data_IF_726473873925
#
_entry.id   IF_726473873925
#
_cell.length_a   1.000
_cell.length_b   1.000
_cell.length_c   1.000
_cell.angle_alpha   90.00
_cell.angle_beta   90.00
_cell.angle_gamma   90.00
#
_symmetry.space_group_name_H-M   'P 1'
#
loop_
_entity.id
_entity.type
_entity.pdbx_description
1 polymer ?
#
# COMPACT_ATOMS: atom_id res chain seq x y z
N UNK A 1 -4.69 -9.96 -16.17
CA UNK A 1 -4.19 -11.41 -15.57
C UNK A 1 -2.82 -11.38 -14.19
N UNK A 2 -2.74 -10.99 -13.40
CA UNK A 2 -1.84 -11.39 -12.44
C UNK A 2 -2.26 -11.29 -11.26
N UNK A 3 -3.45 -12.06 -11.15
CA UNK A 3 -4.00 -12.53 -9.49
C UNK A 3 -3.41 -13.81 -9.41
N UNK A 4 -2.16 -14.31 -9.34
CA UNK A 4 -1.72 -15.44 -8.99
C UNK A 4 -0.97 -15.56 -7.70
N UNK A 5 -2.23 -16.52 -6.83
CA UNK A 5 -1.58 -17.30 -5.40
C UNK A 5 -1.02 -17.37 -4.85
N UNK A 6 -1.19 -16.44 -3.46
CA UNK A 6 -0.65 -16.25 -2.17
C UNK A 6 -1.53 -17.70 -1.56
N UNK A 7 -1.46 -18.49 -2.01
CA UNK A 7 -1.74 -19.78 -1.16
C UNK A 7 -0.60 -19.63 0.30
N UNK A 8 -0.97 -18.98 0.92
CA UNK A 8 -0.15 -19.08 2.08
C UNK A 8 -0.66 -20.53 2.89
N UNK A 9 0.70 -21.25 2.33
CA UNK A 9 0.81 -22.81 3.45
C UNK A 9 1.05 -22.19 4.85
N UNK A 10 0.38 -22.07 5.14
CA UNK A 10 0.77 -22.28 6.78
C UNK A 10 1.25 -23.25 7.64
N UNK A 11 2.37 -23.57 7.25
CA UNK A 11 2.79 -24.53 7.69
C UNK A 11 3.02 -24.75 9.45
N UNK A 12 2.04 -25.02 10.03
CA UNK A 12 1.86 -24.94 11.85
C UNK A 12 2.96 -26.12 11.70
N UNK A 13 4.30 -25.68 12.40
CA UNK A 13 4.93 -26.18 13.37
C UNK A 13 4.31 -26.14 14.56
N UNK A 14 3.53 -27.13 14.53
CA UNK A 14 3.31 -27.61 15.99
C UNK A 14 4.35 -28.50 16.66
N UNK A 15 4.84 -28.07 17.64
CA UNK A 15 6.07 -28.67 18.39
C UNK A 15 5.60 -29.19 19.64
N UNK A 16 4.83 -30.77 19.92
CA UNK A 16 4.88 -31.43 20.90
C UNK A 16 5.38 -32.41 21.57
N UNK A 17 6.60 -31.06 22.43
CA UNK A 17 7.20 -31.64 23.19
C UNK A 17 6.35 -33.46 24.77
N UNK A 18 6.71 -34.13 24.31
CA UNK A 18 6.16 -35.06 25.70
C UNK A 18 7.50 -35.22 26.83
N UNK A 19 7.39 -34.39 27.63
CA UNK A 19 8.31 -34.12 28.52
C UNK A 19 7.88 -35.45 29.68
N UNK A 20 7.40 -36.29 29.04
CA UNK A 20 7.02 -37.36 30.58
C UNK A 20 8.37 -38.26 30.66
N UNK A 21 8.74 -39.01 29.60
CA UNK A 21 9.49 -40.23 29.22
C UNK A 21 10.74 -40.10 29.64
N UNK A 22 11.06 -38.47 29.50
CA UNK A 22 12.84 -38.10 29.90
C UNK A 22 12.72 -37.82 31.23
N UNK A 23 11.94 -37.38 32.13
CA UNK A 23 11.52 -36.91 33.56
C UNK A 23 12.21 -38.73 34.51
N UNK A 24 11.28 -38.78 33.50
CA UNK A 24 10.62 -40.43 34.69
C UNK A 24 11.97 -41.20 34.65
N UNK A 25 12.95 -41.24 33.13
CA UNK A 25 14.11 -42.10 33.27
C UNK A 25 15.00 -41.57 33.58
N UNK A 26 14.93 -40.12 34.01
CA UNK A 26 16.03 -39.49 34.91
C UNK A 26 15.98 -39.22 36.42
N UNK A 27 14.70 -39.30 36.98
CA UNK A 27 14.76 -39.63 38.23
C UNK A 27 14.87 -41.52 38.83
N UNK A 28 14.37 -42.25 37.81
CA UNK A 28 15.38 -43.73 38.10
C UNK A 28 16.42 -43.60 38.18
N UNK A 29 17.31 -43.34 37.21
CA UNK A 29 18.46 -43.11 36.92
C UNK A 29 19.31 -42.41 38.41
N UNK A 30 18.62 -41.44 38.85
CA UNK A 30 19.03 -40.54 40.11
C UNK A 30 19.03 -41.39 41.35
N UNK A 31 17.95 -42.05 41.69
CA UNK A 31 17.27 -42.72 42.43
C UNK A 31 18.53 -43.82 42.47
N UNK A 32 18.62 -44.83 41.52
CA UNK A 32 19.47 -45.95 41.68
C UNK A 32 21.51 -44.91 41.58
N UNK A 33 21.16 -44.32 41.16
CA UNK A 33 22.98 -43.90 41.96
C UNK A 33 23.40 -43.51 43.30
N UNK A 34 22.47 -43.04 43.79
CA UNK A 34 22.25 -42.51 45.06
C UNK A 34 21.79 -43.79 46.13
N UNK A 35 21.36 -45.02 45.95
CA UNK A 35 21.57 -46.38 46.25
C UNK A 35 22.47 -46.70 47.57
N UNK A 36 22.59 -46.86 48.43
CA UNK A 36 24.10 -47.43 49.03
C UNK A 36 23.83 -49.12 49.14
N UNK A 37 25.25 -48.97 48.84
CA UNK A 37 26.01 -50.30 48.95
C UNK A 37 26.03 -50.68 49.95
N UNK A 38 25.27 -52.10 50.34
CA UNK A 38 25.50 -52.64 51.90
C UNK A 38 27.31 -53.92 51.90
N UNK A 39 27.95 -53.27 52.54
CA UNK A 39 29.22 -54.00 53.19
C UNK A 39 28.68 -55.79 53.39
N UNK A 40 29.49 -56.55 52.21
CA UNK A 40 29.60 -57.55 52.28
C UNK A 40 30.34 -58.19 53.53
N UNK A 41 30.03 -59.31 54.50
CA UNK A 41 30.18 -59.96 55.59
C UNK A 41 29.60 -61.82 55.45
N UNK A 42 31.04 -62.62 55.34
CA UNK A 42 30.91 -63.81 55.58
C UNK A 42 31.22 -64.34 57.04
N UNK A 43 30.48 -64.79 57.39
CA UNK A 43 31.51 -65.61 58.52
C UNK A 43 32.23 -66.68 58.66
N UNK A 44 32.92 -66.17 59.03
CA UNK A 44 34.38 -67.77 58.94
C UNK A 44 33.89 -68.52 59.38
N UNK A 45 34.20 -70.65 58.99
CA UNK A 45 34.19 -71.17 59.66
C UNK A 45 35.17 -71.68 60.66
N UNK A 46 34.78 -72.25 62.45
CA UNK A 46 35.88 -72.39 62.94
C UNK A 46 36.73 -73.12 62.40
N UNK A 47 38.04 -73.04 62.98
CA UNK A 47 38.99 -74.10 62.61
C UNK A 47 39.98 -74.61 63.67
N UNK A 48 39.88 -73.96 64.91
CA UNK A 48 40.55 -74.16 66.08
C UNK A 48 39.99 -73.74 67.01
N UNK A 49 39.36 -75.41 68.33
CA UNK A 49 38.66 -75.13 69.69
C UNK A 49 40.17 -74.17 70.56
N UNK A 50 39.59 -72.94 71.33
CA UNK A 50 39.78 -71.84 71.72
C UNK A 50 39.30 -72.69 73.41
N UNK A 51 40.34 -72.41 74.19
CA UNK A 51 40.20 -73.19 75.61
C UNK A 51 40.84 -72.34 76.41
N UNK A 52 40.10 -71.22 77.36
CA UNK A 52 40.99 -70.51 77.81
C UNK A 52 41.92 -69.53 77.07
N UNK A 53 41.54 -69.07 75.83
CA UNK A 53 42.45 -68.03 74.96
C UNK A 53 43.28 -68.16 74.51
N UNK A 54 43.95 -69.82 74.62
CA UNK A 54 44.65 -70.20 73.59
C UNK A 54 44.35 -71.61 72.48
N UNK A 55 44.19 -71.42 71.47
CA UNK A 55 44.51 -72.57 69.97
C UNK A 55 45.11 -73.66 70.42
N UNK A 56 44.62 -75.06 70.65
CA UNK A 56 45.51 -75.73 71.36
C UNK A 56 44.73 -76.98 70.03
N UNK A 57 43.54 -77.06 69.64
CA UNK A 57 43.09 -78.31 69.23
C UNK A 57 42.35 -77.68 67.85
N UNK A 58 42.73 -78.41 66.80
CA UNK A 58 42.31 -77.98 65.10
C UNK A 58 40.68 -78.71 65.82
N UNK A 59 39.78 -77.97 65.24
CA UNK A 59 38.30 -77.89 65.38
C UNK A 59 37.46 -78.29 63.66
N UNK A 60 37.69 -79.54 64.24
CA UNK A 60 36.47 -80.22 62.90
C UNK A 60 35.12 -79.10 62.74
N UNK A 61 35.20 -78.63 60.89
CA UNK A 61 33.96 -77.58 61.06
C UNK A 61 32.72 -78.69 60.95
N UNK A 62 31.44 -78.53 62.11
CA UNK A 62 30.61 -79.03 62.44
C UNK A 62 29.43 -78.58 61.47
N UNK A 63 28.68 -79.57 60.93
CA UNK A 63 27.39 -79.29 59.92
C UNK A 63 26.88 -77.90 60.06
N UNK A 64 26.41 -77.31 61.51
CA UNK A 64 26.00 -76.36 61.39
C UNK A 64 26.40 -75.18 61.45
N UNK A 65 27.84 -75.29 61.42
CA UNK A 65 28.76 -74.00 61.04
C UNK A 65 29.10 -74.13 59.14
N UNK A 66 29.15 -75.13 58.92
CA UNK A 66 29.05 -75.12 57.07
C UNK A 66 27.36 -74.93 56.98
N UNK A 67 26.72 -75.14 57.17
CA UNK A 67 25.34 -74.94 56.42
C UNK A 67 25.23 -73.26 57.15
N UNK A 68 25.70 -72.39 58.00
CA UNK A 68 25.20 -71.02 58.26
C UNK A 68 26.22 -70.33 56.95
N UNK A 69 27.61 -71.05 56.66
CA UNK A 69 28.13 -70.12 55.58
C UNK A 69 27.56 -70.08 54.30
N UNK A 70 26.48 -71.66 54.08
CA UNK A 70 26.19 -71.93 53.16
C UNK A 70 25.21 -71.28 52.49
N UNK A 71 24.22 -71.09 53.95
CA UNK A 71 23.05 -69.64 53.54
C UNK A 71 23.47 -68.47 53.20
N UNK A 72 25.17 -68.23 54.19
CA UNK A 72 25.30 -66.62 53.61
C UNK A 72 25.62 -66.68 52.03
N UNK A 73 26.03 -67.52 51.42
CA UNK A 73 26.53 -67.87 50.51
C UNK A 73 25.40 -67.44 49.46
N UNK A 74 24.48 -68.41 49.51
CA UNK A 74 22.84 -68.65 48.99
C UNK A 74 22.54 -67.24 48.96
N UNK A 75 22.43 -66.97 49.92
CA UNK A 75 21.64 -65.39 50.41
C UNK A 75 22.45 -64.31 49.63
N UNK A 76 23.70 -64.18 49.32
CA UNK A 76 24.96 -63.56 48.50
C UNK A 76 24.43 -63.55 46.76
N UNK A 77 24.46 -65.01 46.75
CA UNK A 77 24.23 -64.91 45.53
C UNK A 77 23.00 -64.39 44.68
N UNK A 78 21.70 -64.88 45.43
CA UNK A 78 20.72 -64.67 45.69
C UNK A 78 20.50 -62.71 45.30
N UNK A 79 20.69 -61.73 46.05
CA UNK A 79 21.46 -60.52 46.20
C UNK A 79 21.79 -60.14 45.01
N UNK A 80 23.08 -60.84 44.90
CA UNK A 80 23.79 -60.46 43.94
C UNK A 80 23.00 -60.95 42.43
N UNK A 81 22.15 -61.47 42.26
CA UNK A 81 21.12 -62.02 41.37
C UNK A 81 20.53 -60.78 41.15
N UNK A 82 19.65 -60.70 42.09
CA UNK A 82 18.62 -59.22 42.06
C UNK A 82 19.30 -58.30 41.51
N UNK A 83 20.54 -57.57 41.94
CA UNK A 83 21.39 -56.57 41.91
C UNK A 83 21.33 -56.44 40.56
N UNK A 84 21.93 -57.46 40.26
CA UNK A 84 22.21 -57.57 38.53
C UNK A 84 21.11 -57.05 37.84
N UNK A 85 19.69 -57.87 37.86
CA UNK A 85 18.50 -57.83 37.38
C UNK A 85 18.09 -55.79 37.64
N UNK A 86 18.27 -55.73 38.03
CA UNK A 86 18.33 -53.95 38.81
C UNK A 86 18.85 -53.51 37.87
N UNK A 87 20.74 -53.76 37.84
CA UNK A 87 21.63 -52.94 37.04
C UNK A 87 21.35 -53.04 35.55
N UNK A 88 20.34 -54.20 35.22
CA UNK A 88 20.27 -53.95 33.49
C UNK A 88 18.81 -53.37 33.57
N UNK A 89 17.57 -53.68 34.24
CA UNK A 89 16.75 -52.06 34.33
C UNK A 89 16.98 -50.91 34.16
N UNK A 90 17.97 -50.31 34.81
CA UNK A 90 18.38 -49.00 34.86
C UNK A 90 19.13 -48.87 33.66
N UNK A 91 20.01 -49.50 33.43
CA UNK A 91 20.97 -49.46 31.95
C UNK A 91 19.59 -49.36 30.91
N UNK A 92 18.52 -49.97 31.25
CA UNK A 92 17.57 -49.71 30.34
C UNK A 92 16.74 -47.82 30.18
N UNK A 93 16.84 -47.23 31.41
CA UNK A 93 16.65 -46.48 31.76
C UNK A 93 17.18 -45.31 30.68
N UNK A 94 18.73 -45.82 31.08
CA UNK A 94 19.80 -44.62 30.05
C UNK A 94 19.07 -44.64 28.88
N UNK A 95 18.79 -45.81 28.56
CA UNK A 95 18.57 -45.74 26.86
C UNK A 95 17.63 -45.24 26.72
N UNK A 96 16.35 -45.07 27.44
CA UNK A 96 15.30 -44.31 27.14
C UNK A 96 15.32 -43.19 27.27
N UNK A 97 16.25 -42.56 28.10
CA UNK A 97 16.19 -40.63 28.58
C UNK A 97 17.12 -40.64 26.93
N UNK A 98 17.89 -41.08 26.56
CA UNK A 98 18.89 -41.04 25.24
C UNK A 98 17.90 -40.99 23.80
N UNK A 99 16.85 -41.51 23.81
CA UNK A 99 15.89 -41.80 23.06
C UNK A 99 15.21 -40.66 23.00
N UNK A 100 14.38 -40.67 24.38
CA UNK A 100 13.14 -39.46 24.34
C UNK A 100 14.26 -37.84 24.42
N UNK A 101 15.39 -37.85 24.22
CA UNK A 101 16.22 -36.36 24.33
C UNK A 101 16.40 -36.20 22.72
N UNK A 102 16.75 -37.41 21.80
CA UNK A 102 16.97 -37.32 20.43
C UNK A 102 15.79 -36.98 19.85
N UNK A 103 14.53 -37.67 19.93
CA UNK A 103 13.28 -37.59 19.54
C UNK A 103 12.48 -36.79 19.59
N UNK A 104 12.75 -36.44 21.12
CA UNK A 104 11.56 -35.37 21.69
C UNK A 104 12.28 -33.94 21.21
N UNK A 105 13.77 -33.91 22.01
CA UNK A 105 14.13 -32.25 22.18
C UNK A 105 14.73 -32.57 21.03
N UNK A 106 15.81 -32.76 20.63
CA UNK A 106 16.69 -32.29 19.32
C UNK A 106 15.74 -32.47 18.32
N UNK A 107 15.16 -33.37 17.81
CA UNK A 107 13.73 -33.29 16.72
C UNK A 107 13.07 -31.58 17.07
N UNK A 108 12.88 -31.70 17.94
CA UNK A 108 11.67 -30.15 18.27
C UNK A 108 13.23 -29.10 18.16
N UNK A 109 13.95 -28.96 18.39
CA UNK A 109 15.19 -27.43 18.18
C UNK A 109 15.32 -27.48 16.91
N UNK A 110 15.66 -29.02 16.39
CA UNK A 110 15.61 -28.93 14.55
C UNK A 110 14.81 -28.42 14.02
N UNK A 111 13.45 -28.83 14.36
CA UNK A 111 12.19 -28.20 13.83
C UNK A 111 12.08 -26.84 14.02
N UNK A 112 12.20 -26.42 15.21
CA UNK A 112 12.65 -24.85 15.84
C UNK A 112 13.69 -23.95 14.49
N UNK A 113 14.76 -24.55 15.02
CA UNK A 113 16.02 -24.16 13.67
C UNK A 113 15.42 -23.65 12.31
N UNK A 114 14.94 -24.98 11.35
CA UNK A 114 14.46 -25.10 10.50
C UNK A 114 13.10 -23.69 9.78
N UNK A 115 12.35 -23.40 10.77
CA UNK A 115 11.36 -22.48 10.76
C UNK A 115 12.03 -21.05 10.98
N UNK A 116 12.83 -20.95 11.88
CA UNK A 116 13.60 -20.10 11.81
C UNK A 116 14.27 -19.29 11.06
N UNK A 117 15.24 -20.51 10.25
CA UNK A 117 15.83 -20.00 8.64
C UNK A 117 15.09 -19.65 7.46
N UNK A 118 13.80 -20.37 7.58
CA UNK A 118 12.61 -19.94 6.76
C UNK A 118 12.05 -18.83 6.45
N UNK A 119 11.96 -18.06 8.08
CA UNK A 119 11.34 -16.92 8.17
C UNK A 119 12.15 -16.09 7.91
N UNK A 120 13.63 -16.62 8.65
CA UNK A 120 14.72 -15.19 8.24
C UNK A 120 15.06 -15.18 6.57
N UNK A 121 15.38 -16.31 6.16
CA UNK A 121 14.78 -16.21 4.34
C UNK A 121 13.36 -15.15 4.01
N UNK A 122 12.79 -15.44 4.29
CA UNK A 122 11.23 -14.30 4.05
C UNK A 122 11.54 -12.92 4.38
N UNK A 123 12.18 -12.47 5.96
CA UNK A 123 12.53 -11.20 6.22
C UNK A 123 13.89 -10.79 5.62
N UNK A 124 14.70 -11.05 4.66
CA UNK A 124 15.71 -10.98 3.88
C UNK A 124 14.80 -10.51 2.34
N UNK A 125 14.11 -11.07 2.18
CA UNK A 125 13.62 -10.93 0.74
C UNK A 125 12.91 -9.87 1.24
N UNK A 126 11.68 -9.71 1.89
CA UNK A 126 11.13 -8.28 2.56
C UNK A 126 11.74 -6.76 2.50
N UNK A 127 13.07 -7.14 3.48
CA UNK A 127 13.87 -5.90 3.48
C UNK A 127 14.61 -5.33 2.17
N UNK A 128 14.45 -6.66 1.28
CA UNK A 128 14.78 -5.89 -0.27
C UNK A 128 14.00 -5.60 -0.50
N UNK A 129 12.75 -5.53 -0.45
CA UNK A 129 11.29 -4.59 -1.28
C UNK A 129 11.17 -3.67 -0.36
N UNK A 130 11.92 -3.24 1.07
CA UNK A 130 11.49 -2.17 1.64
C UNK A 130 12.62 -1.14 1.31
N UNK A 131 13.91 -1.73 0.69
CA UNK A 131 15.10 -0.57 0.42
C UNK A 131 14.52 -0.46 -1.24
N UNK A 132 14.07 -1.09 -1.90
CA UNK A 132 13.56 -0.29 -3.43
C UNK A 132 12.17 0.10 -3.33
N UNK A 133 11.45 0.16 -1.67
CA UNK A 133 10.20 1.07 -1.50
C UNK A 133 10.84 2.80 -1.25
N UNK A 134 12.01 2.54 -0.08
CA UNK A 134 12.79 3.86 0.35
C UNK A 134 13.04 4.36 -0.80
N UNK A 135 13.76 3.34 -1.71
CA UNK A 135 14.45 3.95 -2.62
C UNK A 135 14.00 5.21 -3.58
N UNK A 136 12.87 4.79 -4.33
CA UNK A 136 11.70 4.89 -4.75
C UNK A 136 10.76 6.56 -4.30
N UNK A 137 11.03 5.73 -2.72
CA UNK A 137 10.27 7.70 -2.18
C UNK A 137 11.08 8.58 -2.12
N UNK A 138 12.71 8.26 -1.98
CA UNK A 138 13.78 9.36 -2.03
C UNK A 138 13.88 10.44 -3.08
N UNK A 139 13.60 9.15 -4.18
CA UNK A 139 13.47 9.62 -6.00
C UNK A 139 12.09 10.79 -5.86
N UNK A 140 11.11 10.05 -5.45
CA UNK A 140 9.49 11.00 -5.91
C UNK A 140 9.77 12.39 -4.81
N UNK A 141 10.36 12.38 -3.69
CA UNK A 141 10.82 13.23 -2.80
C UNK A 141 12.04 14.26 -3.53
N UNK A 142 12.89 13.87 -4.21
CA UNK A 142 13.72 14.71 -4.70
C UNK A 142 12.71 15.68 -6.02
N UNK A 143 12.07 14.66 -6.76
CA UNK A 143 11.19 14.96 -7.69
C UNK A 143 10.43 16.51 -6.96
N UNK A 144 9.51 16.19 -6.09
CA UNK A 144 8.53 17.22 -5.37
C UNK A 144 9.69 18.10 -5.09
N UNK A 145 10.48 18.41 -4.65
CA UNK A 145 11.59 19.69 -3.68
C UNK A 145 11.81 20.25 -5.65
N UNK A 146 12.15 19.58 -6.09
CA UNK A 146 12.27 20.14 -7.87
C UNK A 146 11.18 21.27 -8.33
N UNK A 147 9.99 20.35 -8.01
CA UNK A 147 8.91 20.89 -8.39
C UNK A 147 8.52 22.30 -7.62
N UNK A 148 8.59 21.96 -6.25
CA UNK A 148 8.40 23.19 -5.48
C UNK A 148 9.71 23.93 -5.62
N UNK A 149 10.81 24.19 -5.79
CA UNK A 149 11.92 24.79 -6.10
C UNK A 149 10.93 25.88 -7.25
N UNK A 150 10.72 24.68 -8.60
CA UNK A 150 10.45 25.86 -10.25
C UNK A 150 9.36 26.61 -9.66
N UNK A 151 7.90 25.58 -9.26
CA UNK A 151 7.14 26.82 -8.49
C UNK A 151 7.07 28.11 -7.88
N UNK A 152 8.61 27.81 -6.88
CA UNK A 152 8.39 29.12 -6.18
C UNK A 152 8.98 30.19 -7.44
N UNK A 153 10.40 29.65 -7.87
CA UNK A 153 11.14 30.19 -8.79
C UNK A 153 10.13 30.78 -10.11
N UNK A 154 9.00 30.24 -10.53
CA UNK A 154 8.18 31.23 -11.55
C UNK A 154 7.69 31.94 -10.25
N UNK A 155 7.94 33.02 -10.51
CA UNK A 155 7.37 34.75 -9.74
C UNK A 155 5.80 34.91 -10.28
N UNK A 156 5.19 33.52 -10.30
CA UNK A 156 3.46 33.89 -10.68
C UNK A 156 3.27 34.76 -9.75
N UNK A 157 3.34 35.07 -8.31
CA UNK A 157 2.71 35.86 -7.39
C UNK A 157 3.30 37.42 -8.32
N UNK A 158 4.27 37.75 -8.84
CA UNK A 158 4.75 39.41 -9.57
C UNK A 158 3.84 39.05 -10.50
N UNK A 159 3.59 38.31 -11.67
CA UNK A 159 2.89 38.22 -12.80
C UNK A 159 1.93 38.40 -12.61
N UNK A 160 0.75 37.98 -11.28
CA UNK A 160 -0.45 37.88 -10.91
C UNK A 160 -0.56 39.42 -10.78
N UNK A 161 0.22 40.00 -9.70
CA UNK A 161 0.20 41.60 -8.90
C UNK A 161 0.19 42.55 -10.70
N UNK A 162 1.02 42.36 -11.57
CA UNK A 162 1.27 42.97 -12.67
C UNK A 162 0.20 42.96 -13.42
N UNK A 163 -0.94 41.53 -13.57
CA UNK A 163 -2.05 41.51 -14.43
C UNK A 163 -3.00 42.33 -13.41
N UNK A 164 -3.13 42.33 -12.12
CA UNK A 164 -4.00 42.98 -11.38
C UNK A 164 -4.11 44.70 -11.61
N UNK A 165 -2.68 45.19 -11.44
CA UNK A 165 -2.43 46.67 -11.55
C UNK A 165 -2.95 46.84 -13.21
N UNK A 166 -3.16 45.70 -14.10
CA UNK A 166 -3.34 46.31 -15.49
C UNK A 166 -4.33 46.35 -15.84
N UNK A 167 -5.50 45.33 -15.03
CA UNK A 167 -6.93 45.55 -14.82
C UNK A 167 -7.28 46.51 -14.06
N UNK A 168 -6.92 46.66 -12.81
CA UNK A 168 -7.07 47.96 -12.35
C UNK A 168 -6.85 49.54 -13.09
N UNK A 169 -6.02 49.32 -14.48
CA UNK A 169 -5.90 50.57 -15.02
C UNK A 169 -7.19 50.63 -16.15
N UNK A 170 -7.09 49.56 -16.29
CA UNK A 170 -8.63 49.31 -17.64
C UNK A 170 -9.84 49.85 -17.40
N UNK A 171 -10.00 49.72 -15.61
CA UNK A 171 -10.91 49.71 -15.04
C UNK A 171 -11.12 51.61 -14.86
N UNK A 172 -9.75 52.03 -14.24
CA UNK A 172 -9.82 53.34 -14.34
C UNK A 172 -10.05 54.31 -15.94
N UNK A 173 -9.56 53.65 -16.91
CA UNK A 173 -9.69 54.08 -17.99
C UNK A 173 -11.10 54.04 -18.84
N UNK A 174 -12.12 52.96 -18.54
CA UNK A 174 -12.98 52.22 -18.86
C UNK A 174 -14.61 53.71 -18.34
N UNK A 175 -14.13 53.51 -16.88
CA UNK A 175 -15.02 54.94 -16.17
C UNK A 175 -14.72 56.10 -16.87
N UNK A 176 -13.17 56.91 -16.80
CA UNK A 176 -12.58 57.77 -17.80
C UNK A 176 -13.50 58.14 -19.12
N UNK A 177 -13.76 57.24 -19.46
CA UNK A 177 -14.36 56.90 -21.03
C UNK A 177 -15.52 57.23 -21.07
N UNK A 178 -16.08 56.36 -19.88
CA UNK A 178 -17.94 56.64 -19.55
C UNK A 178 -18.56 57.92 -19.33
N UNK A 179 -17.48 58.47 -18.41
CA UNK A 179 -17.38 60.35 -17.92
C UNK A 179 -17.21 60.92 -19.10
N UNK A 180 -16.26 60.68 -19.83
CA UNK A 180 -16.52 61.68 -21.02
C UNK A 180 -17.26 61.32 -22.09
N UNK A 181 -17.77 60.30 -22.48
CA UNK A 181 -19.01 60.14 -23.10
C UNK A 181 -20.28 60.46 -22.66
N UNK A 182 -20.29 60.68 -21.59
CA UNK A 182 -21.58 61.48 -20.53
C UNK A 182 -21.24 62.77 -20.71
N UNK A 183 -20.33 63.23 -20.46
CA UNK A 183 -20.18 64.42 -20.70
C UNK A 183 -19.98 65.10 -21.90
N UNK A 184 -19.69 64.24 -23.19
CA UNK A 184 -20.17 65.14 -24.45
C UNK A 184 -21.25 65.38 -24.73
N UNK A 185 -21.29 66.83 -25.26
CA UNK A 185 -22.62 67.40 -25.78
C UNK A 185 -23.20 66.35 -26.54
N UNK A 186 -24.79 66.25 -26.08
CA UNK A 186 -25.60 65.45 -27.64
C UNK A 186 -25.68 66.49 -28.52
N UNK A 187 -25.11 67.26 -29.08
CA UNK A 187 -25.57 68.27 -30.06
C UNK A 187 -26.13 67.24 -31.02
N UNK A 188 -27.65 67.86 -31.45
CA UNK A 188 -28.23 67.40 -32.56
C UNK A 188 -27.69 68.03 -33.74
N UNK A 189 -27.38 67.00 -34.34
CA UNK A 189 -26.97 67.99 -35.55
C UNK A 189 -27.24 68.56 -36.51
N UNK A 190 -26.85 69.73 -36.77
CA UNK A 190 -27.07 71.40 -36.86
C UNK A 190 -27.72 71.48 -38.31
N UNK A 191 -28.01 70.29 -39.34
CA UNK A 191 -28.19 70.66 -40.33
C UNK A 191 -29.88 70.40 -40.40
N UNK A 192 -30.79 70.54 -39.51
CA UNK A 192 -32.41 70.29 -39.81
C UNK A 192 -32.43 71.31 -40.59
N UNK A 193 -32.34 72.65 -40.22
CA UNK A 193 -32.94 73.34 -40.77
C UNK A 193 -32.43 73.69 -42.22
N UNK A 194 -31.02 73.35 -42.83
CA UNK A 194 -30.81 73.67 -44.06
C UNK A 194 -31.54 72.21 -44.68
N UNK A 195 -32.05 71.17 -44.38
CA UNK A 195 -32.58 69.94 -45.16
C UNK A 195 -34.10 70.77 -45.01
N UNK A 196 -34.54 71.31 -44.10
CA UNK A 196 -36.14 72.09 -44.36
C UNK A 196 -36.46 73.06 -45.63
N UNK A 197 -34.81 73.66 -45.82
CA UNK A 197 -35.08 74.87 -46.52
C UNK A 197 -34.84 74.16 -48.29
N UNK A 198 -34.22 73.14 -47.96
CA UNK A 198 -33.91 71.97 -49.61
C UNK A 198 -35.19 71.61 -49.86
N UNK A 199 -35.51 71.29 -48.70
CA UNK A 199 -37.45 70.56 -48.66
C UNK A 199 -38.26 71.20 -49.34
N UNK A 200 -38.22 72.35 -48.72
CA UNK A 200 -39.54 73.80 -49.18
C UNK A 200 -39.17 74.26 -50.39
N UNK A 201 -37.85 74.21 -50.93
CA UNK A 201 -36.87 74.99 -52.74
C UNK A 201 -37.75 73.76 -53.64
N UNK A 202 -37.35 72.48 -53.02
CA UNK A 202 -37.78 71.03 -53.97
C UNK A 202 -39.44 71.15 -53.84
N UNK A 203 -39.92 71.56 -53.35
CA UNK A 203 -41.48 72.05 -53.53
C UNK A 203 -42.34 72.51 -54.40
N UNK A 204 -41.18 73.77 -53.96
CA UNK A 204 -41.81 74.94 -55.10
C UNK A 204 -41.11 74.40 -56.62
N UNK A 205 -40.25 73.59 -56.71
CA UNK A 205 -39.59 73.64 -58.04
C UNK A 205 -40.57 72.62 -58.92
N UNK A 206 -40.58 71.37 -58.23
CA UNK A 206 -42.07 70.71 -58.41
C UNK A 206 -43.03 70.78 -58.92
N UNK A 207 -43.87 72.14 -58.19
CA UNK A 207 -44.73 72.84 -58.79
C UNK A 207 -44.44 73.73 -59.93
N UNK A 208 -43.43 74.64 -60.08
CA UNK A 208 -43.20 75.28 -61.50
C UNK A 208 -43.21 74.22 -62.62
N UNK A 209 -42.50 73.05 -62.05
CA UNK A 209 -42.41 72.07 -63.22
C UNK A 209 -43.83 71.64 -63.75
N UNK A 210 -44.61 71.52 -63.03
CA UNK A 210 -45.93 71.09 -62.87
C UNK A 210 -46.61 72.19 -63.87
N UNK A 211 -46.48 73.29 -63.66
CA UNK A 211 -47.08 74.43 -64.20
C UNK A 211 -46.36 74.59 -65.88
N UNK A 212 -45.26 74.07 -66.15
CA UNK A 212 -44.67 74.32 -67.27
C UNK A 212 -44.97 73.10 -68.04
N UNK A 213 -45.04 71.89 -67.49
CA UNK A 213 -45.93 70.79 -68.15
C UNK A 213 -47.43 70.97 -68.83
N UNK A 214 -48.34 71.78 -67.97
CA UNK A 214 -49.34 72.08 -68.60
C UNK A 214 -49.67 72.92 -69.19
N UNK A 215 -48.48 74.07 -69.25
CA UNK A 215 -48.80 75.08 -70.68
C UNK A 215 -48.33 74.49 -71.58
N UNK A 216 -47.03 73.47 -71.41
CA UNK A 216 -46.51 72.66 -72.57
C UNK A 216 -47.63 71.83 -73.71
N UNK A 217 -48.33 70.89 -72.79
CA UNK A 217 -49.26 70.08 -73.11
C UNK A 217 -50.99 71.12 -73.64
N UNK A 218 -50.87 71.82 -73.32
CA UNK A 218 -51.85 72.77 -74.03
C UNK A 218 -50.92 73.28 -75.22
N UNK A 219 -49.94 73.99 -75.13
CA UNK A 219 -49.68 74.39 -76.60
C UNK A 219 -49.21 73.16 -77.71
N UNK A 220 -48.63 71.66 -77.31
CA UNK A 220 -49.12 70.91 -77.92
C UNK A 220 -50.14 70.37 -78.27
N UNK A 221 -51.45 70.10 -77.77
CA UNK A 221 -52.87 70.44 -77.87
C UNK A 221 -53.05 71.31 -79.15
N UNK A 222 -52.66 72.58 -79.18
CA UNK A 222 -53.35 73.90 -80.02
C UNK A 222 -52.37 73.79 -81.24
N UNK A 223 -51.25 73.31 -81.20
CA UNK A 223 -50.62 72.55 -82.66
C UNK A 223 -50.92 72.06 -82.78
N UNK A 224 -51.14 70.44 -82.67
CA UNK A 224 -52.33 69.14 -83.43
C UNK A 224 -53.48 69.58 -83.99
N UNK A 225 -53.79 70.38 -83.34
CA UNK A 225 -55.55 71.14 -83.93
C UNK A 225 -55.17 72.26 -84.94
N UNK A 226 -53.93 72.84 -84.71
CA UNK A 226 -53.98 73.86 -86.07
C UNK A 226 -53.09 72.93 -87.31
N UNK A 227 -52.19 71.92 -87.04
CA UNK A 227 -51.97 71.03 -87.88
C UNK A 227 -53.02 70.17 -88.64
N UNK A 228 -53.99 69.55 -88.01
CA UNK A 228 -55.38 68.74 -88.21
C UNK A 228 -56.10 69.45 -89.29
N UNK A 229 -56.34 71.03 -88.70
CA UNK A 229 -57.13 71.90 -89.56
C UNK A 229 -56.67 72.19 -90.72
N UNK A 230 -55.23 72.04 -90.68
CA UNK A 230 -54.51 72.66 -91.99
C UNK A 230 -54.80 71.62 -92.82
N UNK A 231 -54.28 69.90 -92.43
CA UNK A 231 -55.05 68.74 -93.72
C UNK A 231 -55.71 68.66 -93.97
N UNK A 232 -56.97 69.18 -93.47
CA UNK A 232 -58.35 68.98 -93.40
C UNK A 232 -58.87 70.04 -94.60
N UNK A 233 -58.40 71.34 -94.70
CA UNK A 233 -58.37 72.23 -95.68
C UNK A 233 -57.46 71.99 -96.84
N UNK A 234 -56.51 71.42 -96.81
CA UNK A 234 -55.87 71.08 -97.59
C UNK A 234 -56.21 69.52 -98.62
N UNK A 235 -57.70 68.56 -97.97
CA UNK A 235 -58.53 67.39 -98.36
C UNK A 235 -59.46 68.01 -98.99
N UNK A 236 -60.36 69.20 -98.59
CA UNK A 236 -61.23 70.01 -99.43
C UNK A 236 -61.08 70.93 -100.20
N UNK A 237 -59.58 71.29 -100.58
CA UNK A 237 -58.91 71.76 -101.55
C UNK A 237 -59.20 71.12 -102.82
N UNK A 238 -58.30 69.53 -102.24
CA UNK A 238 -58.45 68.36 -103.45
C UNK A 238 -59.51 67.73 -103.99
N UNK A 239 -60.48 68.04 -103.12
CA UNK A 239 -62.40 67.45 -103.46
C UNK A 239 -63.09 68.52 -104.22
N UNK A 240 -62.37 69.77 -104.72
CA UNK A 240 -63.28 70.69 -105.73
C UNK A 240 -62.15 70.43 -107.24
#
# INVERSE_FOLDING_TARGET
>A
MEQEVFEQEQEKFEINLSHHDFDEAKEHLKEFAEQSQEELYFDKVRTHDDFFGFEFAEHGVNGREFNTLVEQIQNYISKFYDNQQTLIEEFGQVYKALEALDKDYIQAILSSVAAIDHTNKKILKEQARIDKTIEKQAATLQVLKQFKEKFNENNHKEAIEEHENRLSRLDDRIVSLEDTVSALPLEPVSHTSEIEELRKELNESKEQIKLISSRLLTIFIISGVSIGMLIIALLFMFLR
#
